data_IF_378641678582
#
_entry.id   IF_378641678582
#
_cell.length_a   1.000
_cell.length_b   1.000
_cell.length_c   1.000
_cell.angle_alpha   90.00
_cell.angle_beta   90.00
_cell.angle_gamma   90.00
#
_symmetry.space_group_name_H-M   'P 1'
#
loop_
_entity.id
_entity.type
_entity.pdbx_description
1 polymer ?
#
# COMPACT_ATOMS: atom_id res chain seq x y z
N UNK A 1 -0.30 27.51 28.63
CA UNK A 1 -1.00 28.06 27.53
C UNK A 1 -0.08 27.62 26.56
N UNK A 2 0.46 26.26 25.93
CA UNK A 2 1.33 25.88 25.31
C UNK A 2 0.27 24.78 23.74
N UNK A 3 0.44 25.23 22.96
CA UNK A 3 -0.41 24.53 21.99
C UNK A 3 0.23 23.17 21.87
N UNK A 4 -0.74 21.87 21.85
CA UNK A 4 0.05 20.37 21.33
C UNK A 4 -0.75 20.00 20.10
N UNK A 5 -0.60 20.70 18.94
CA UNK A 5 -0.78 19.84 17.62
C UNK A 5 -0.10 18.54 17.62
N UNK A 6 -0.12 17.42 17.49
CA UNK A 6 0.21 16.75 17.26
C UNK A 6 0.12 15.82 16.63
N UNK A 7 0.68 15.88 15.48
CA UNK A 7 0.61 15.19 14.12
C UNK A 7 1.16 13.65 14.05
N UNK A 8 0.31 12.48 14.07
CA UNK A 8 0.51 11.05 14.18
C UNK A 8 0.28 10.78 12.69
N UNK A 9 1.72 10.74 11.91
CA UNK A 9 1.64 10.39 10.35
C UNK A 9 2.10 8.70 10.46
N UNK A 10 1.01 8.07 10.48
CA UNK A 10 0.96 6.73 10.57
C UNK A 10 1.03 5.80 9.22
N UNK A 11 1.30 5.02 8.65
CA UNK A 11 1.47 3.90 7.62
C UNK A 11 2.01 2.46 7.76
N UNK A 12 1.33 1.62 7.55
CA UNK A 12 1.40 0.63 8.00
C UNK A 12 1.42 -0.34 6.66
N UNK A 13 2.59 -1.63 6.96
CA UNK A 13 3.17 -2.68 5.82
C UNK A 13 2.17 -3.98 6.55
N UNK A 14 1.35 -4.67 5.96
CA UNK A 14 0.81 -5.82 6.47
C UNK A 14 1.25 -7.13 6.09
N UNK A 15 1.27 -8.01 6.96
CA UNK A 15 1.56 -9.24 6.77
C UNK A 15 0.20 -10.47 6.90
N UNK A 16 -0.24 -11.17 6.38
CA UNK A 16 -1.61 -11.29 6.45
C UNK A 16 -1.52 -13.20 6.71
N UNK A 17 -2.11 -13.52 7.55
CA UNK A 17 -2.10 -14.99 7.66
C UNK A 17 -3.71 -15.58 7.63
N UNK A 18 -3.97 -16.43 6.87
CA UNK A 18 -4.50 -18.05 7.55
C UNK A 18 -5.42 -18.80 5.89
N UNK A 19 -4.11 -19.14 5.42
CA UNK A 19 -4.62 -19.63 4.10
C UNK A 19 -5.20 -21.04 4.42
N UNK A 20 -6.11 -21.37 3.52
CA UNK A 20 -6.82 -22.52 3.43
C UNK A 20 -6.15 -23.34 2.15
N UNK A 21 -6.00 -24.66 2.33
CA UNK A 21 -5.23 -25.65 1.48
C UNK A 21 -6.43 -25.97 0.72
N UNK A 22 -6.68 -25.92 -0.57
CA UNK A 22 -7.97 -26.38 -1.66
C UNK A 22 -7.67 -27.82 -1.13
N UNK A 23 -8.79 -28.32 -0.62
CA UNK A 23 -9.50 -29.78 -0.98
C UNK A 23 -10.13 -29.97 -2.47
N UNK A 24 -9.19 -30.85 -3.05
CA UNK A 24 -8.98 -30.94 -4.45
C UNK A 24 -11.00 -31.31 -4.99
N UNK A 25 -11.22 -30.20 -5.66
CA UNK A 25 -12.38 -30.36 -6.38
C UNK A 25 -11.86 -30.91 -7.80
N UNK A 26 -11.94 -32.25 -8.21
CA UNK A 26 -11.56 -33.42 -9.46
C UNK A 26 -12.49 -32.51 -10.59
N UNK A 27 -12.09 -31.84 -11.32
CA UNK A 27 -12.22 -31.21 -12.84
C UNK A 27 -11.10 -32.31 -14.13
N UNK A 28 -12.02 -32.69 -14.90
CA UNK A 28 -11.50 -33.58 -15.70
C UNK A 28 -10.86 -32.50 -16.90
N UNK A 29 -9.66 -33.39 -17.20
CA UNK A 29 -8.97 -33.11 -18.92
C UNK A 29 -9.89 -32.41 -20.00
N UNK A 30 -9.14 -31.44 -20.64
CA UNK A 30 -8.82 -31.88 -22.25
C UNK A 30 -8.04 -30.49 -22.60
N UNK A 31 -6.59 -30.23 -23.04
CA UNK A 31 -5.98 -29.48 -24.03
C UNK A 31 -6.37 -29.94 -25.43
N UNK A 32 -6.16 -29.30 -26.16
CA UNK A 32 -4.99 -29.18 -27.13
C UNK A 32 -4.31 -28.76 -27.46
N UNK A 33 -2.78 -28.44 -27.50
CA UNK A 33 -1.67 -27.78 -27.93
C UNK A 33 -1.72 -27.56 -30.13
N UNK A 34 -1.43 -26.47 -29.83
CA UNK A 34 -0.71 -26.40 -31.74
C UNK A 34 0.23 -25.27 -31.77
N UNK A 35 1.47 -25.45 -32.26
CA UNK A 35 2.06 -24.60 -32.64
C UNK A 35 2.98 -25.42 -33.82
N UNK A 36 3.06 -25.22 -35.02
CA UNK A 36 4.45 -24.66 -35.52
C UNK A 36 4.39 -23.64 -36.89
N UNK A 37 4.85 -22.34 -36.97
CA UNK A 37 6.03 -21.71 -38.35
C UNK A 37 5.87 -22.09 -39.66
N UNK A 38 6.00 -21.03 -40.25
CA UNK A 38 6.81 -20.32 -41.47
C UNK A 38 6.01 -18.77 -41.95
N UNK A 39 6.66 -18.18 -42.51
CA UNK A 39 8.08 -17.90 -43.03
C UNK A 39 8.02 -16.38 -43.84
N UNK A 40 9.32 -15.99 -43.63
CA UNK A 40 10.42 -14.87 -44.40
C UNK A 40 9.45 -13.52 -44.94
N UNK A 41 10.50 -12.57 -44.82
CA UNK A 41 10.43 -11.63 -45.99
C UNK A 41 11.32 -10.38 -45.72
N UNK A 42 12.70 -10.46 -46.02
CA UNK A 42 13.66 -8.95 -46.28
C UNK A 42 13.41 -8.42 -47.19
N UNK A 43 14.24 -6.39 -46.51
CA UNK A 43 15.04 -6.02 -47.32
C UNK A 43 15.60 -4.84 -46.56
N UNK A 44 16.94 -4.54 -46.60
CA UNK A 44 17.46 -3.96 -46.71
C UNK A 44 17.14 -2.24 -46.79
N UNK A 45 17.35 -1.00 -46.15
CA UNK A 45 18.97 -0.13 -46.94
C UNK A 45 19.42 0.54 -45.59
N UNK A 46 20.36 0.94 -45.84
CA UNK A 46 21.36 1.28 -45.13
C UNK A 46 21.83 3.38 -45.36
N UNK A 47 21.98 3.89 -44.32
CA UNK A 47 23.36 5.02 -44.88
C UNK A 47 22.40 6.30 -43.64
N UNK A 48 23.63 6.32 -42.58
CA UNK A 48 25.06 6.63 -43.32
C UNK A 48 25.28 8.40 -42.52
N UNK A 49 25.51 8.24 -41.78
CA UNK A 49 26.86 10.04 -41.50
C UNK A 49 26.59 10.77 -40.38
N UNK A 50 27.41 11.26 -39.22
CA UNK A 50 27.58 11.92 -38.80
C UNK A 50 27.46 12.60 -37.36
N UNK A 51 28.40 12.56 -35.88
CA UNK A 51 27.71 13.27 -35.58
C UNK A 51 28.39 15.12 -35.15
N UNK A 52 27.60 15.34 -33.87
CA UNK A 52 28.06 16.33 -32.67
C UNK A 52 27.59 15.79 -31.42
N UNK A 53 28.53 15.83 -30.79
CA UNK A 53 28.93 15.62 -29.28
C UNK A 53 28.33 17.14 -28.90
N UNK A 54 27.51 17.72 -28.44
CA UNK A 54 27.08 18.77 -27.62
C UNK A 54 26.72 18.33 -25.99
N UNK A 55 27.86 18.47 -24.42
CA UNK A 55 27.68 18.38 -23.66
C UNK A 55 26.94 19.76 -22.98
N UNK A 56 25.42 19.75 -23.14
CA UNK A 56 25.22 20.24 -22.38
C UNK A 56 24.97 20.20 -20.46
N UNK A 57 24.99 21.49 -19.91
CA UNK A 57 25.56 21.40 -18.81
C UNK A 57 24.06 20.54 -18.31
N UNK A 58 24.29 19.84 -17.14
CA UNK A 58 22.92 19.38 -16.42
C UNK A 58 22.67 20.46 -15.16
N UNK A 59 21.68 21.55 -15.19
CA UNK A 59 21.45 22.16 -14.24
C UNK A 59 21.04 21.46 -13.04
N UNK A 60 21.58 21.28 -11.67
CA UNK A 60 21.65 20.47 -10.31
C UNK A 60 20.27 21.69 -9.59
N UNK A 61 19.20 21.93 -10.47
CA UNK A 61 17.79 22.37 -9.85
C UNK A 61 17.02 21.42 -9.25
N UNK A 62 17.98 20.54 -8.39
CA UNK A 62 16.68 19.88 -7.72
C UNK A 62 15.39 20.25 -7.25
N UNK A 63 14.16 20.41 -7.21
CA UNK A 63 13.06 21.41 -6.94
C UNK A 63 13.03 21.30 -5.34
N UNK A 64 13.10 21.66 -4.65
CA UNK A 64 12.85 22.05 -3.27
C UNK A 64 11.50 21.62 -2.89
N UNK A 65 11.40 21.19 -1.46
CA UNK A 65 10.20 20.48 -0.79
C UNK A 65 9.00 21.56 -0.99
N UNK A 66 9.21 22.44 -1.77
CA UNK A 66 7.63 23.93 -1.29
C UNK A 66 7.25 24.23 -2.44
N UNK A 67 6.94 23.78 -3.33
CA UNK A 67 6.58 24.03 -4.78
C UNK A 67 5.47 22.71 -5.52
N UNK A 68 5.31 22.04 -4.31
CA UNK A 68 4.33 21.02 -4.91
C UNK A 68 3.06 21.20 -4.36
N UNK A 69 2.45 22.07 -5.13
CA UNK A 69 0.75 22.48 -4.67
C UNK A 69 0.74 21.51 -5.66
N UNK A 70 -0.63 20.55 -5.54
CA UNK A 70 -1.24 19.50 -6.24
C UNK A 70 -2.93 19.91 -6.08
N UNK A 71 -3.25 20.38 -7.79
CA UNK A 71 -4.54 20.68 -8.18
C UNK A 71 -5.15 19.24 -8.09
N UNK A 72 -4.70 18.14 -7.69
CA UNK A 72 -5.60 17.00 -7.50
C UNK A 72 -6.87 16.92 -6.68
N UNK A 73 -7.99 16.69 -7.89
CA UNK A 73 -9.35 16.46 -7.08
C UNK A 73 -10.02 14.98 -6.53
N UNK A 74 -9.81 14.38 -5.43
CA UNK A 74 -9.89 12.90 -5.24
C UNK A 74 -11.16 13.20 -4.51
N UNK A 75 -12.27 12.28 -5.39
CA UNK A 75 -13.34 11.99 -4.99
C UNK A 75 -13.60 10.62 -4.60
N UNK A 76 -14.80 10.49 -3.72
CA UNK A 76 -14.93 8.97 -2.89
C UNK A 76 -15.55 7.96 -4.07
N UNK A 77 -15.67 6.58 -3.89
CA UNK A 77 -16.30 5.76 -5.01
C UNK A 77 -17.98 6.36 -5.13
N UNK A 78 -18.61 6.50 -3.90
CA UNK A 78 -20.20 7.16 -3.84
C UNK A 78 -20.12 8.89 -4.23
N UNK A 79 -19.49 9.31 -4.87
CA UNK A 79 -19.35 10.57 -5.37
C UNK A 79 -20.33 11.91 -4.29
N UNK A 80 -19.44 11.26 -2.96
CA UNK A 80 -20.59 12.41 -2.04
C UNK A 80 -19.57 12.64 -1.40
N UNK A 81 -18.01 12.45 -0.93
CA UNK A 81 -17.17 13.15 -0.55
C UNK A 81 -16.05 13.87 -1.62
N UNK A 82 -15.89 14.88 -1.44
CA UNK A 82 -14.25 15.34 -2.38
C UNK A 82 -13.57 16.33 -1.84
N UNK A 83 -11.50 16.43 -1.60
CA UNK A 83 -11.09 17.14 -1.06
C UNK A 83 -9.51 17.42 -2.42
N UNK A 84 -9.03 18.51 -1.84
CA UNK A 84 -8.16 19.14 -2.87
C UNK A 84 -6.81 18.80 -1.78
N UNK A 85 -5.76 17.98 -1.56
CA UNK A 85 -5.06 17.98 -0.90
C UNK A 85 -4.03 19.29 -1.37
N UNK A 86 -3.06 19.74 -0.31
CA UNK A 86 -2.61 20.78 -0.92
C UNK A 86 -1.16 19.97 -1.48
N UNK A 87 -1.19 19.29 -0.64
CA UNK A 87 0.55 17.96 -1.61
C UNK A 87 -0.76 16.67 -1.05
N UNK A 88 -0.12 16.33 -2.37
CA UNK A 88 -0.59 14.70 -2.85
C UNK A 88 0.57 13.88 -2.81
N UNK A 89 1.54 12.92 -2.09
CA UNK A 89 2.55 11.97 -2.08
C UNK A 89 2.18 10.37 -2.53
N UNK A 90 3.33 10.17 -3.62
CA UNK A 90 2.81 8.32 -3.97
C UNK A 90 4.53 8.30 -3.74
N UNK A 91 4.59 7.88 -2.39
CA UNK A 91 6.30 7.10 -2.77
C UNK A 91 6.36 5.73 -3.12
N UNK A 92 7.38 5.73 -4.00
CA UNK A 92 7.48 4.44 -4.69
C UNK A 92 8.64 3.54 -3.96
N UNK A 93 9.40 4.15 -2.68
CA UNK A 93 10.05 3.43 -1.58
C UNK A 93 9.55 3.51 0.17
N UNK A 94 10.22 2.90 0.40
CA UNK A 94 9.88 2.89 2.39
C UNK A 94 11.19 4.22 2.98
N UNK A 95 12.22 4.01 2.23
CA UNK A 95 12.64 5.42 2.89
C UNK A 95 12.06 6.39 2.37
N UNK A 96 11.66 6.38 0.94
CA UNK A 96 10.82 8.34 0.65
C UNK A 96 10.01 8.13 1.44
N UNK A 97 8.91 7.20 1.77
CA UNK A 97 7.79 7.09 2.92
C UNK A 97 8.52 7.83 4.15
N UNK A 98 9.68 7.29 4.61
CA UNK A 98 10.04 7.68 5.94
C UNK A 98 10.34 9.17 5.75
N UNK A 99 10.87 9.70 4.76
CA UNK A 99 11.51 11.13 4.47
C UNK A 99 10.07 11.69 4.52
N UNK A 100 8.82 11.52 3.94
CA UNK A 100 7.93 12.75 3.74
C UNK A 100 7.11 12.25 5.00
N UNK A 101 7.14 11.67 5.96
CA UNK A 101 7.01 11.34 7.51
C UNK A 101 7.52 11.87 8.67
N UNK A 102 8.70 12.33 8.37
CA UNK A 102 9.54 12.73 8.81
C UNK A 102 9.41 14.58 8.59
N UNK A 103 9.61 14.59 7.29
CA UNK A 103 9.08 16.12 6.66
C UNK A 103 7.74 16.67 7.13
N UNK A 104 7.03 15.54 7.18
CA UNK A 104 5.93 16.49 7.23
C UNK A 104 5.76 16.85 8.84
N UNK A 105 6.25 15.61 9.78
CA UNK A 105 6.36 16.04 11.28
C UNK A 105 6.96 16.95 11.48
N UNK A 106 8.24 17.62 10.81
CA UNK A 106 9.22 18.76 11.27
C UNK A 106 8.70 19.75 10.79
N UNK A 107 7.52 19.81 9.76
CA UNK A 107 7.37 21.21 9.58
C UNK A 107 5.67 21.35 9.98
N UNK A 108 4.77 20.53 10.94
CA UNK A 108 4.31 20.56 11.54
C UNK A 108 2.65 20.17 10.54
N UNK A 109 3.38 19.48 9.28
CA UNK A 109 2.23 19.50 8.55
C UNK A 109 1.33 18.27 8.95
N UNK A 110 -0.15 18.04 8.47
CA UNK A 110 -1.19 16.91 8.82
C UNK A 110 -0.72 16.08 7.88
N UNK A 111 -0.48 14.86 7.48
CA UNK A 111 -0.50 13.94 6.49
C UNK A 111 -1.29 12.80 7.09
N UNK A 112 -2.39 12.54 6.01
CA UNK A 112 -2.96 10.73 5.75
C UNK A 112 -2.92 10.67 4.84
N UNK A 113 -2.91 9.21 5.47
CA UNK A 113 -2.91 7.94 4.27
C UNK A 113 -3.87 7.74 3.67
N UNK A 114 -4.15 7.76 2.51
CA UNK A 114 -5.74 7.39 1.86
C UNK A 114 -5.12 6.17 0.71
N UNK A 115 -5.86 5.70 0.50
CA UNK A 115 -5.94 4.53 -0.35
C UNK A 115 -6.39 4.56 -1.81
N UNK A 116 -7.45 3.72 -2.61
CA UNK A 116 -8.21 4.21 -4.08
C UNK A 116 -9.19 5.02 -3.60
N UNK A 117 -9.48 5.18 -2.22
CA UNK A 117 -10.69 6.50 -2.09
C UNK A 117 -12.17 5.41 -2.07
N UNK A 118 -12.08 4.09 -1.61
CA UNK A 118 -13.33 3.43 -2.19
C UNK A 118 -14.53 3.35 -1.18
N UNK A 119 -13.81 3.94 0.38
CA UNK A 119 -14.62 3.91 1.49
C UNK A 119 -15.96 5.36 1.00
N UNK A 120 -16.90 4.88 1.53
CA UNK A 120 -18.16 5.94 0.98
C UNK A 120 -17.66 6.79 2.30
N UNK A 121 -17.30 6.62 3.46
CA UNK A 121 -16.68 7.47 4.29
C UNK A 121 -15.51 8.15 3.97
N UNK A 122 -15.31 9.68 3.87
CA UNK A 122 -14.43 10.57 4.12
C UNK A 122 -13.03 10.99 4.95
N UNK A 123 -13.45 9.88 6.04
CA UNK A 123 -12.26 9.52 6.95
C UNK A 123 -10.76 10.02 6.40
N UNK A 124 -10.33 9.40 5.22
CA UNK A 124 -9.28 9.59 4.73
C UNK A 124 -8.95 10.67 4.25
N UNK A 125 -9.81 11.81 3.82
CA UNK A 125 -10.12 13.01 2.77
C UNK A 125 -9.74 14.21 3.68
N UNK A 126 -8.48 15.15 3.05
CA UNK A 126 -8.07 15.98 3.73
C UNK A 126 -7.43 17.17 2.89
N UNK A 127 -7.86 18.02 3.05
CA UNK A 127 -7.10 19.80 2.11
C UNK A 127 -5.57 19.66 2.76
N UNK A 128 -5.08 19.05 3.71
CA UNK A 128 -3.82 18.53 3.59
C UNK A 128 -2.96 18.01 2.63
N UNK A 129 -1.97 17.68 3.50
CA UNK A 129 -1.22 16.68 2.85
C UNK A 129 -1.87 15.67 2.86
N UNK A 130 -1.48 14.35 1.80
CA UNK A 130 -2.20 13.02 1.59
C UNK A 130 -0.93 12.11 1.13
N UNK A 131 -0.61 10.68 1.76
CA UNK A 131 0.28 9.65 0.79
C UNK A 131 -1.10 8.39 0.40
N UNK A 132 -0.61 8.16 -0.67
CA UNK A 132 -0.93 7.03 -1.61
C UNK A 132 -0.11 5.98 -1.54
N UNK A 133 -0.37 4.75 -1.13
CA UNK A 133 0.87 3.73 -1.26
C UNK A 133 0.62 3.11 -2.18
N UNK A 134 0.17 3.41 -3.36
CA UNK A 134 -0.11 2.77 -4.55
C UNK A 134 1.06 1.94 -5.41
N UNK A 135 2.49 2.58 -5.10
CA UNK A 135 3.80 2.03 -5.55
C UNK A 135 4.47 1.26 -4.89
N UNK A 136 3.71 0.96 -3.55
CA UNK A 136 4.44 0.31 -2.62
C UNK A 136 3.51 -0.92 -2.46
N UNK A 137 3.44 -1.87 -3.78
CA UNK A 137 2.24 -2.85 -3.99
C UNK A 137 2.88 -4.38 -4.25
N UNK A 138 4.14 -4.80 -3.53
CA UNK A 138 4.92 -5.86 -3.78
C UNK A 138 4.59 -6.79 -2.81
N UNK A 139 4.08 -8.00 -3.04
CA UNK A 139 3.98 -9.61 -2.52
C UNK A 139 5.64 -9.87 -2.53
N UNK A 140 6.06 -9.62 -1.42
CA UNK A 140 7.44 -9.67 -0.88
C UNK A 140 7.55 -11.49 -0.63
N UNK A 141 7.14 -12.26 0.19
CA UNK A 141 7.48 -13.65 0.40
C UNK A 141 5.64 -13.88 0.67
N UNK A 142 5.69 -15.27 0.34
CA UNK A 142 4.77 -16.43 0.72
C UNK A 142 5.43 -17.57 1.29
N UNK A 143 5.06 -18.07 2.70
CA UNK A 143 5.32 -19.04 3.58
C UNK A 143 4.08 -19.97 3.61
N UNK A 144 4.28 -21.12 2.92
CA UNK A 144 3.48 -21.96 2.93
C UNK A 144 3.28 -22.98 4.15
N UNK A 145 4.42 -22.94 4.71
CA UNK A 145 4.14 -23.84 5.68
C UNK A 145 3.80 -23.51 7.18
N UNK A 146 3.60 -21.75 6.94
CA UNK A 146 3.11 -21.02 8.04
C UNK A 146 1.71 -20.32 7.50
N UNK A 147 1.75 -20.51 6.35
CA UNK A 147 0.73 -20.12 5.93
C UNK A 147 0.18 -18.47 5.64
N UNK A 148 1.32 -17.73 5.72
CA UNK A 148 1.74 -16.50 5.45
C UNK A 148 2.12 -15.80 4.43
N UNK A 149 1.55 -14.90 4.07
CA UNK A 149 2.26 -13.60 3.22
C UNK A 149 2.25 -12.42 3.44
N UNK A 150 3.70 -12.04 3.21
CA UNK A 150 3.85 -10.35 3.49
C UNK A 150 4.38 -9.96 2.46
N UNK A 151 3.28 -8.70 2.39
CA UNK A 151 2.81 -7.45 1.45
C UNK A 151 3.06 -5.75 1.67
N UNK A 152 3.29 -5.55 0.71
CA UNK A 152 3.71 -3.87 0.88
C UNK A 152 1.75 -3.68 1.09
N UNK A 153 1.74 -2.53 1.70
CA UNK A 153 0.21 -2.50 1.88
C UNK A 153 -0.69 -1.69 0.68
N UNK A 154 0.04 -1.09 -0.41
CA UNK A 154 -0.22 -0.46 -1.71
C UNK A 154 -0.58 -1.49 -2.36
N UNK A 155 -0.04 -2.92 -2.15
CA UNK A 155 -1.10 -3.94 -2.76
C UNK A 155 -2.64 -4.15 -3.00
N UNK A 156 -3.16 -4.70 -4.21
CA UNK A 156 -4.67 -4.27 -4.03
C UNK A 156 -4.78 -6.06 -3.69
N UNK A 157 -5.93 -6.43 -3.19
CA UNK A 157 -6.32 -7.69 -2.98
C UNK A 157 -6.07 -8.50 -4.19
N UNK A 158 -6.74 -8.63 -5.43
CA UNK A 158 -6.46 -9.50 -6.89
C UNK A 158 -5.17 -9.35 -6.54
N UNK A 159 -3.88 -8.30 -6.35
CA UNK A 159 -2.61 -8.87 -7.14
C UNK A 159 -2.06 -10.43 -5.90
N UNK A 160 -2.36 -9.89 -4.59
CA UNK A 160 -2.37 -10.56 -3.23
C UNK A 160 -2.95 -12.03 -3.86
N UNK A 161 -4.19 -12.29 -4.06
CA UNK A 161 -5.00 -13.12 -4.06
C UNK A 161 -4.25 -14.20 -5.68
N UNK A 162 -3.84 -13.32 -6.57
CA UNK A 162 -3.14 -13.88 -7.70
C UNK A 162 -1.85 -14.67 -7.27
N UNK A 163 -1.12 -14.21 -6.61
CA UNK A 163 0.13 -13.90 -5.83
C UNK A 163 -0.21 -15.62 -5.45
N UNK A 164 -0.84 -15.56 -4.47
CA UNK A 164 -1.35 -16.74 -3.59
C UNK A 164 -1.93 -17.82 -4.50
N UNK A 165 -2.53 -17.85 -5.47
CA UNK A 165 -2.99 -18.65 -6.64
C UNK A 165 -1.77 -20.20 -6.72
N UNK A 166 -0.41 -19.46 -7.06
CA UNK A 166 0.31 -20.65 -7.40
C UNK A 166 1.49 -21.12 -6.12
N UNK A 167 0.86 -20.36 -5.18
CA UNK A 167 1.26 -21.38 -4.02
C UNK A 167 -0.41 -22.27 -3.26
N UNK A 168 -1.35 -22.80 -3.72
CA UNK A 168 -2.40 -23.32 -2.99
C UNK A 168 -2.98 -23.22 -1.81
N UNK A 169 -2.99 -21.76 -1.51
CA UNK A 169 -3.24 -20.73 -0.37
C UNK A 169 -3.87 -19.68 -0.93
N UNK A 170 -4.75 -19.26 -0.12
CA UNK A 170 -5.92 -18.22 -0.13
C UNK A 170 -6.13 -17.25 0.88
N UNK A 171 -6.84 -16.19 0.67
CA UNK A 171 -7.45 -15.80 1.65
C UNK A 171 -8.67 -15.78 2.93
N UNK A 172 -8.34 -16.33 3.50
CA UNK A 172 -9.55 -17.10 4.76
C UNK A 172 -10.81 -16.27 4.19
N UNK A 173 -10.92 -14.47 4.34
CA UNK A 173 -11.93 -13.92 4.17
C UNK A 173 -11.39 -12.44 2.89
N UNK A 174 -12.26 -12.81 2.59
CA UNK A 174 -12.06 -10.76 1.84
C UNK A 174 -13.12 -10.21 1.13
N UNK A 175 -13.75 -8.81 1.30
CA UNK A 175 -14.39 -8.15 0.74
C UNK A 175 -14.58 -8.54 -0.95
N UNK A 176 -16.03 -7.92 -1.87
CA UNK A 176 -15.96 -8.19 -3.12
C UNK A 176 -15.37 -7.04 -3.80
N UNK A 177 -14.90 -6.21 -3.23
CA UNK A 177 -14.23 -5.19 -3.95
C UNK A 177 -12.82 -5.67 -3.97
N UNK A 178 -12.15 -6.13 -4.80
CA UNK A 178 -10.57 -6.68 -5.21
C UNK A 178 -9.60 -5.59 -5.07
N UNK A 179 -10.10 -4.29 -5.85
CA UNK A 179 -9.49 -3.27 -5.66
C UNK A 179 -8.52 -2.11 -4.36
N UNK A 180 -9.19 -3.18 -3.50
CA UNK A 180 -8.69 -2.06 -2.01
C UNK A 180 -7.33 -2.75 -2.09
N UNK A 181 -6.59 -1.39 -1.38
CA UNK A 181 -5.19 -1.86 -0.63
C UNK A 181 -5.41 -2.40 0.14
N UNK A 182 -4.59 -3.40 0.58
CA UNK A 182 -4.36 -4.27 1.59
C UNK A 182 -4.12 -3.34 2.72
N UNK A 183 -3.63 -1.72 2.77
CA UNK A 183 -4.11 -1.09 4.18
C UNK A 183 -5.66 -0.70 4.56
N UNK A 184 -5.25 -0.27 3.85
CA UNK A 184 -7.57 0.44 3.82
C UNK A 184 -8.04 -0.97 4.00
N UNK A 185 -8.26 -1.97 3.47
CA UNK A 185 -8.46 -3.13 3.76
C UNK A 185 -8.57 -4.00 4.86
N UNK A 186 -7.33 -3.84 5.66
CA UNK A 186 -7.15 -3.75 7.09
C UNK A 186 -8.10 -3.22 8.22
N UNK A 187 -7.69 -1.74 7.32
CA UNK A 187 -7.61 -0.77 8.37
C UNK A 187 -8.89 -0.53 8.28
N UNK A 188 -9.97 -0.87 8.19
CA UNK A 188 -11.68 -0.67 8.20
C UNK A 188 -12.23 -2.16 8.56
N UNK A 189 -11.34 -3.08 8.70
CA UNK A 189 -11.99 -4.46 9.49
C UNK A 189 -12.87 -5.59 8.12
N UNK A 190 -12.05 -4.86 7.10
CA UNK A 190 -12.92 -5.95 6.08
C UNK A 190 -13.61 -6.95 6.25
N UNK A 191 -14.69 -7.73 5.90
CA UNK A 191 -15.15 -8.91 5.78
C UNK A 191 -15.88 -9.40 4.41
N UNK A 192 -15.72 -10.63 4.05
CA UNK A 192 -17.08 -11.34 3.29
C UNK A 192 -17.62 -11.66 4.26
N UNK A 193 -18.39 -13.00 3.45
CA UNK A 193 -19.56 -13.89 3.98
C UNK A 193 -19.05 -14.73 4.61
N UNK A 194 -19.47 -15.42 6.38
CA UNK A 194 -19.16 -16.53 6.75
C UNK A 194 -19.33 -16.17 8.23
N UNK A 195 -20.30 -16.75 9.09
CA UNK A 195 -20.68 -16.16 10.33
C UNK A 195 -19.55 -16.69 11.32
N UNK A 196 -18.48 -17.52 10.78
CA UNK A 196 -17.62 -17.95 11.91
C UNK A 196 -16.16 -17.65 11.23
N UNK A 197 -16.50 -17.04 10.20
CA UNK A 197 -14.97 -16.77 9.75
C UNK A 197 -14.52 -15.04 10.31
N UNK A 198 -13.43 -14.64 10.72
CA UNK A 198 -13.03 -13.71 11.54
C UNK A 198 -13.12 -12.73 10.34
N UNK A 199 -13.11 -11.06 10.56
CA UNK A 199 -12.74 -10.31 9.59
C UNK A 199 -11.27 -10.34 9.70
N UNK A 200 -10.75 -9.51 8.91
CA UNK A 200 -9.30 -9.70 7.82
C UNK A 200 -8.49 -8.72 9.34
N UNK A 201 -8.73 -8.13 9.80
CA UNK A 201 -7.77 -7.42 10.95
C UNK A 201 -7.62 -8.39 11.56
N UNK A 202 -8.59 -9.52 12.26
CA UNK A 202 -8.37 -10.15 13.24
C UNK A 202 -7.14 -11.31 12.54
N UNK A 203 -6.92 -11.10 11.33
CA UNK A 203 -6.21 -12.29 10.40
C UNK A 203 -4.63 -11.84 10.38
N UNK A 204 -4.03 -10.69 10.75
CA UNK A 204 -3.22 -9.87 10.12
C UNK A 204 -2.50 -10.20 11.85
N UNK A 205 -1.24 -11.08 11.31
CA UNK A 205 -0.04 -11.51 12.30
C UNK A 205 1.19 -10.29 13.02
N UNK A 206 1.56 -9.77 12.07
CA UNK A 206 2.29 -8.73 12.02
C UNK A 206 2.16 -7.73 10.99
N UNK A 207 2.90 -6.58 11.34
CA UNK A 207 2.19 -4.86 10.88
C UNK A 207 3.53 -4.39 10.94
N UNK A 208 4.06 -3.39 9.66
CA UNK A 208 5.44 -2.57 10.12
C UNK A 208 4.38 -1.03 9.95
N UNK A 209 4.93 -0.13 10.67
CA UNK A 209 4.20 0.86 11.43
C UNK A 209 5.78 1.81 11.07
N UNK A 210 5.54 2.69 10.09
CA UNK A 210 6.34 3.78 10.29
C UNK A 210 5.77 5.26 10.97
N UNK A 211 6.70 5.92 11.63
CA UNK A 211 6.75 6.69 12.74
C UNK A 211 7.75 7.86 12.47
N UNK A 212 7.20 9.05 12.80
CA UNK A 212 7.87 10.20 12.59
C UNK A 212 9.79 10.65 13.34
N UNK A 213 9.31 9.28 14.21
CA UNK A 213 10.44 9.53 15.24
C UNK A 213 11.39 8.12 15.77
N UNK A 214 10.45 6.90 15.01
CA UNK A 214 11.64 5.34 15.38
C UNK A 214 11.81 5.31 13.98
N UNK A 215 11.51 5.79 13.03
CA UNK A 215 11.74 4.91 11.35
C UNK A 215 10.65 3.97 11.16
N UNK A 216 10.76 3.13 10.92
CA UNK A 216 9.99 1.96 10.74
C UNK A 216 9.54 1.14 11.91
N UNK A 217 8.84 0.71 12.62
CA UNK A 217 8.95 0.05 13.56
C UNK A 217 7.84 -1.24 13.34
N UNK A 218 8.46 -2.62 13.81
CA UNK A 218 7.89 -3.45 13.76
C UNK A 218 6.62 -3.54 15.27
N UNK A 219 5.72 -4.49 14.58
CA UNK A 219 4.41 -5.42 15.48
C UNK A 219 3.66 -6.08 15.16
N UNK A 220 3.32 -6.96 16.50
CA UNK A 220 2.90 -8.07 16.28
C UNK A 220 2.37 -8.57 17.67
N UNK A 221 1.64 -9.26 17.93
CA UNK A 221 1.20 -10.01 19.17
C UNK A 221 2.38 -10.41 19.77
N UNK A 222 3.49 -10.54 19.92
CA UNK A 222 4.19 -10.76 20.67
C UNK A 222 5.29 -9.19 20.50
N UNK A 223 5.47 -8.47 19.98
CA UNK A 223 6.00 -7.65 19.81
C UNK A 223 4.87 -6.34 19.72
N UNK A 224 4.82 -5.35 20.94
CA UNK A 224 3.93 -4.15 21.31
C UNK A 224 2.42 -4.40 20.86
N UNK A 225 1.97 -5.45 22.25
CA UNK A 225 0.64 -6.13 21.68
C UNK A 225 -0.36 -4.90 21.74
N UNK A 226 0.19 -3.96 22.41
CA UNK A 226 -1.24 -3.11 22.44
C UNK A 226 -1.17 -2.37 21.41
N UNK A 227 0.03 -1.60 21.04
CA UNK A 227 0.12 -0.50 19.78
C UNK A 227 -0.60 -1.71 18.27
N UNK A 228 -0.14 -2.88 18.61
CA UNK A 228 -0.67 -3.57 17.48
C UNK A 228 -2.06 -3.97 17.29
N UNK A 229 -2.70 -3.91 18.40
CA UNK A 229 -4.05 -4.22 18.31
C UNK A 229 -4.90 -3.24 17.85
N UNK A 230 -4.25 -1.78 18.41
CA UNK A 230 -4.56 -0.45 17.93
C UNK A 230 -4.09 -0.08 16.57
N UNK A 231 -3.07 -0.64 15.93
CA UNK A 231 -3.05 -0.47 14.33
C UNK A 231 -3.50 -1.82 13.24
N UNK A 232 -4.29 -2.43 13.97
CA UNK A 232 -4.65 -3.40 13.02
C UNK A 232 -6.12 -3.02 12.61
N UNK A 233 -6.68 -2.33 13.24
CA UNK A 233 -8.00 -1.49 13.07
C UNK A 233 -8.59 -0.19 13.06
N UNK A 234 -7.19 0.45 13.37
CA UNK A 234 -7.40 2.24 13.65
C UNK A 234 -7.84 2.91 12.94
N UNK A 235 -8.35 2.70 11.51
CA UNK A 235 -9.41 3.56 10.22
C UNK A 235 -8.16 4.35 9.95
N UNK A 236 -6.41 4.52 10.14
CA UNK A 236 -5.60 5.00 9.91
C UNK A 236 -5.34 6.18 10.77
N UNK A 237 -5.90 6.44 12.06
CA UNK A 237 -5.67 7.33 13.11
C UNK A 237 -5.66 7.10 14.83
N UNK A 238 -4.44 6.20 14.67
CA UNK A 238 -4.02 5.96 16.08
C UNK A 238 -3.55 7.16 16.66
N UNK A 239 -3.80 7.64 17.41
CA UNK A 239 -3.26 8.51 18.71
C UNK A 239 -2.44 8.14 20.02
N UNK A 240 -1.19 7.81 19.48
CA UNK A 240 -0.39 6.97 20.70
C UNK A 240 -0.23 8.32 21.54
N UNK A 241 -0.72 8.51 22.89
CA UNK A 241 0.09 9.49 23.73
C UNK A 241 1.38 8.88 24.46
N UNK A 242 2.65 9.18 24.26
CA UNK A 242 3.63 8.31 25.16
C UNK A 242 3.88 9.20 26.09
N UNK A 243 3.59 8.89 27.22
CA UNK A 243 3.98 9.80 29.02
C UNK A 243 5.11 9.21 28.97
N UNK A 244 5.99 10.62 28.65
CA UNK A 244 7.30 10.46 29.41
C UNK A 244 7.45 10.82 30.33
N UNK A 245 7.68 9.49 31.61
CA UNK A 245 8.15 10.11 32.28
C UNK A 245 9.44 10.47 32.60
N UNK A 246 9.73 11.63 33.26
CA UNK A 246 10.80 12.92 33.38
C UNK A 246 11.90 11.60 34.48
#
# INVERSE_FOLDING_TARGET
MVSQHHVFNEVCQVTAKRALSTVSQRSQDHSPSFNPTLLVGSLLAASGLTATAEAEARDDSRPSAEDAQSDEVIVNWSNTHECRPKNFYQPESLQELEKIVATAHESGEKLRPIGSALSPNGLAFSNNSLVNLAFLDKVLAVDTEKRQVTVQAGARVSQVTEALRHHDVVLQNFASIAEQQIGGFTQVGAHGTGASIPPVDMQVVSLKLVTPFAGTITLSEDLNPHLFNLAKAGCSSIHYASQRSR
#
